data_IF_463775666844
#
_entry.id   IF_463775666844
#
_cell.length_a   1.000
_cell.length_b   1.000
_cell.length_c   1.000
_cell.angle_alpha   90.00
_cell.angle_beta   90.00
_cell.angle_gamma   90.00
#
_symmetry.space_group_name_H-M   'P 1'
#
loop_
_entity.id
_entity.type
_entity.pdbx_description
1 polymer ?
#
# COMPACT_ATOMS: atom_id res chain seq x y z
N UNK A 1 -21.30 20.27 36.63
CA UNK A 1 -20.90 20.36 35.08
C UNK A 1 -20.05 18.98 34.90
N UNK A 2 -20.61 17.97 35.29
CA UNK A 2 -19.81 16.65 35.14
C UNK A 2 -18.90 16.59 33.45
N UNK A 3 -17.46 16.30 33.70
CA UNK A 3 -16.75 16.16 32.72
C UNK A 3 -17.62 15.30 31.99
N UNK A 4 -17.74 14.89 30.69
CA UNK A 4 -18.21 13.76 29.74
C UNK A 4 -16.83 13.31 29.67
N UNK A 5 -16.93 11.59 30.33
CA UNK A 5 -15.80 10.96 29.96
C UNK A 5 -15.77 10.49 28.37
N UNK A 6 -14.73 10.42 28.11
CA UNK A 6 -14.32 10.09 26.22
C UNK A 6 -14.41 8.76 26.80
N UNK A 7 -14.62 8.07 26.08
CA UNK A 7 -14.92 6.37 25.55
C UNK A 7 -13.59 6.50 25.18
N UNK A 8 -13.02 5.68 25.70
CA UNK A 8 -11.39 5.11 25.39
C UNK A 8 -11.29 3.56 24.57
N UNK A 9 -10.73 3.49 23.56
CA UNK A 9 -10.96 2.01 22.73
C UNK A 9 -10.11 1.03 23.34
N UNK A 10 -8.81 1.65 24.33
CA UNK A 10 -7.90 1.10 24.67
C UNK A 10 -8.44 0.05 26.12
N UNK A 11 -9.41 0.42 26.16
CA UNK A 11 -10.05 -0.11 27.50
C UNK A 11 -11.10 -1.43 27.26
N UNK A 12 -11.00 -1.51 25.98
CA UNK A 12 -12.34 -2.57 25.15
C UNK A 12 -11.31 -4.09 25.84
N UNK A 13 -12.25 -4.40 26.32
CA UNK A 13 -11.83 -6.17 26.79
C UNK A 13 -11.81 -6.81 25.56
N UNK A 14 -10.53 -7.28 25.85
CA UNK A 14 -10.02 -8.67 24.88
C UNK A 14 -11.36 -9.54 24.43
N UNK A 15 -12.58 -10.40 25.76
CA UNK A 15 -13.64 -11.04 25.42
C UNK A 15 -14.29 -10.78 24.13
N UNK A 16 -14.54 -9.05 24.57
CA UNK A 16 -15.81 -8.52 23.53
C UNK A 16 -15.08 -8.82 22.05
N UNK A 17 -13.91 -9.08 21.47
CA UNK A 17 -13.59 -9.16 20.40
C UNK A 17 -13.44 -10.64 20.24
N UNK A 18 -13.67 -11.62 20.73
CA UNK A 18 -14.27 -13.35 20.57
C UNK A 18 -15.53 -13.66 20.62
N UNK A 19 -16.62 -12.44 20.64
CA UNK A 19 -18.05 -12.85 20.71
C UNK A 19 -18.53 -12.80 19.56
N UNK A 20 -19.28 -13.95 19.41
CA UNK A 20 -19.67 -14.79 18.37
C UNK A 20 -20.52 -13.49 17.19
N UNK A 21 -21.16 -12.72 17.69
CA UNK A 21 -21.86 -11.60 16.87
C UNK A 21 -20.68 -10.51 16.57
N UNK A 22 -19.75 -10.55 17.68
CA UNK A 22 -18.77 -9.19 16.94
C UNK A 22 -17.75 -9.52 15.72
N UNK A 23 -17.43 -11.37 15.95
CA UNK A 23 -16.41 -12.00 14.82
C UNK A 23 -17.10 -12.11 13.46
N UNK A 24 -18.78 -12.44 13.90
CA UNK A 24 -19.35 -12.13 12.32
C UNK A 24 -19.66 -11.35 12.20
N UNK A 25 -20.05 -9.44 12.12
CA UNK A 25 -19.90 -8.66 12.29
C UNK A 25 -18.68 -8.58 11.56
N UNK A 26 -17.36 -8.50 12.22
CA UNK A 26 -16.31 -8.54 11.34
C UNK A 26 -16.12 -8.84 9.92
N UNK A 27 -16.08 -10.36 10.15
CA UNK A 27 -15.97 -10.91 9.19
C UNK A 27 -16.93 -11.17 7.62
N UNK A 28 -18.06 -10.38 8.12
CA UNK A 28 -18.84 -9.95 7.32
C UNK A 28 -18.68 -8.47 6.55
N UNK A 29 -17.45 -7.91 7.36
CA UNK A 29 -17.31 -6.58 7.24
C UNK A 29 -18.72 -5.65 7.82
N UNK A 30 -19.57 -5.82 8.33
CA UNK A 30 -20.83 -5.23 9.04
C UNK A 30 -20.76 -4.26 9.70
N UNK A 31 -19.94 -2.99 9.66
CA UNK A 31 -19.83 -2.02 10.32
C UNK A 31 -21.04 -1.62 11.36
N UNK A 32 -22.24 -1.86 10.59
CA UNK A 32 -23.44 -1.22 11.38
C UNK A 32 -23.39 -2.04 12.12
N UNK A 33 -23.38 -3.45 11.98
CA UNK A 33 -23.49 -4.67 13.25
C UNK A 33 -22.06 -4.29 14.86
N UNK A 34 -21.19 -4.48 14.14
CA UNK A 34 -19.97 -3.98 15.11
C UNK A 34 -20.43 -2.60 15.87
N UNK A 35 -20.45 -1.45 15.24
CA UNK A 35 -21.07 -0.42 16.05
C UNK A 35 -22.29 -0.64 17.04
N UNK A 36 -23.19 -1.01 17.10
CA UNK A 36 -24.64 -1.67 17.72
C UNK A 36 -23.68 -2.55 18.82
N UNK A 37 -22.83 -3.17 18.25
CA UNK A 37 -22.36 -4.43 19.68
C UNK A 37 -21.61 -3.24 20.82
N UNK A 38 -20.68 -2.40 19.89
CA UNK A 38 -20.40 -1.44 20.65
C UNK A 38 -21.34 -0.24 21.84
N UNK A 39 -22.47 0.24 21.01
CA UNK A 39 -23.50 0.58 21.63
C UNK A 39 -24.17 0.61 22.71
N UNK A 40 -24.25 -1.07 22.86
CA UNK A 40 -24.99 -1.95 23.32
C UNK A 40 -23.89 -2.72 24.30
N UNK A 41 -22.34 -2.38 24.56
CA UNK A 41 -22.05 -3.10 25.64
C UNK A 41 -21.42 -1.98 26.66
N UNK A 42 -21.22 -0.53 25.87
CA UNK A 42 -20.34 -0.09 26.52
C UNK A 42 -21.19 1.27 26.56
N UNK A 43 -21.93 1.59 27.65
CA UNK A 43 -22.44 2.82 28.06
C UNK A 43 -21.68 4.12 28.10
N UNK A 44 -20.36 4.35 28.33
CA UNK A 44 -19.93 5.61 27.84
C UNK A 44 -19.34 5.49 26.20
N UNK A 45 -19.81 4.70 25.26
CA UNK A 45 -19.76 4.82 24.03
C UNK A 45 -21.57 5.19 23.17
N UNK A 46 -20.92 6.49 22.43
CA UNK A 46 -21.56 7.10 21.23
C UNK A 46 -21.39 7.44 20.34
N UNK A 47 -22.34 6.78 19.30
CA UNK A 47 -22.50 7.18 18.10
C UNK A 47 -21.97 8.73 17.74
N UNK A 48 -21.67 9.65 18.60
CA UNK A 48 -20.47 10.96 18.24
C UNK A 48 -19.03 10.47 18.73
N UNK A 49 -18.90 9.61 19.40
CA UNK A 49 -17.36 9.64 19.94
C UNK A 49 -17.55 8.53 18.62
N UNK A 50 -18.11 7.75 17.82
CA UNK A 50 -17.79 6.55 16.99
C UNK A 50 -17.46 7.00 16.09
N UNK A 51 -17.98 8.17 15.42
CA UNK A 51 -17.52 9.19 14.64
C UNK A 51 -16.39 9.76 14.34
N UNK A 52 -16.01 9.96 15.80
CA UNK A 52 -15.32 11.06 16.22
C UNK A 52 -13.85 9.95 16.06
N UNK A 53 -13.98 9.07 16.48
CA UNK A 53 -12.60 7.72 16.56
C UNK A 53 -12.67 7.48 15.31
N UNK A 54 -13.17 7.04 14.30
CA UNK A 54 -12.98 5.91 13.27
C UNK A 54 -13.07 7.26 11.69
N UNK A 55 -12.85 8.69 12.15
CA UNK A 55 -13.12 9.36 11.25
C UNK A 55 -14.06 9.84 10.21
N UNK A 56 -15.54 9.53 11.14
CA UNK A 56 -16.55 9.08 10.04
C UNK A 56 -17.37 10.57 9.96
N UNK A 57 -18.27 10.98 9.17
CA UNK A 57 -19.19 11.79 10.07
C UNK A 57 -20.77 11.38 10.27
N UNK A 58 -21.26 11.46 11.97
CA UNK A 58 -22.24 11.64 12.60
C UNK A 58 -23.42 10.57 11.72
N UNK A 59 -24.03 11.23 10.82
CA UNK A 59 -24.69 10.75 10.12
C UNK A 59 -24.60 9.47 9.55
N UNK A 60 -22.92 9.33 9.15
CA UNK A 60 -22.97 7.72 8.36
C UNK A 60 -23.02 6.76 9.48
N UNK A 61 -22.63 6.96 10.43
CA UNK A 61 -22.24 5.94 11.74
C UNK A 61 -23.79 5.85 12.18
N UNK A 62 -24.71 7.11 12.36
CA UNK A 62 -26.01 7.10 12.43
C UNK A 62 -26.89 6.23 11.16
N UNK A 63 -26.73 6.12 9.72
CA UNK A 63 -27.04 5.45 8.72
C UNK A 63 -26.87 3.67 9.07
N UNK A 64 -25.79 3.89 9.58
CA UNK A 64 -25.13 2.31 9.32
C UNK A 64 -26.04 1.68 11.04
N UNK A 65 -25.75 2.08 11.80
CA UNK A 65 -26.58 1.58 13.30
C UNK A 65 -27.78 1.49 12.91
N UNK A 66 -28.70 2.03 12.12
CA UNK A 66 -30.11 2.74 11.84
C UNK A 66 -30.65 1.14 10.61
N UNK A 67 -29.35 0.96 10.04
CA UNK A 67 -29.93 -0.12 8.69
C UNK A 67 -30.20 1.01 7.69
N UNK A 68 -30.25 2.07 7.33
CA UNK A 68 -30.68 3.03 6.45
C UNK A 68 -29.41 2.67 5.15
N UNK A 69 -28.16 2.73 5.89
CA UNK A 69 -27.30 2.67 4.57
C UNK A 69 -26.91 1.21 4.90
N UNK A 70 -26.36 0.40 4.10
CA UNK A 70 -25.44 -0.66 4.10
C UNK A 70 -24.32 -1.24 5.17
N UNK A 71 -24.59 -1.52 5.72
CA UNK A 71 -23.63 -2.07 7.12
C UNK A 71 -22.28 -2.32 6.51
N UNK A 72 -22.52 -3.00 5.47
CA UNK A 72 -21.13 -3.85 5.04
C UNK A 72 -20.29 -3.00 3.82
N UNK A 73 -19.26 -3.00 4.43
CA UNK A 73 -18.12 -1.71 4.09
C UNK A 73 -17.30 -2.83 2.88
N UNK A 74 -16.99 -2.91 1.92
CA UNK A 74 -15.68 -3.09 1.05
C UNK A 74 -14.78 -2.17 1.10
N UNK A 75 -14.90 -0.90 1.54
CA UNK A 75 -13.76 0.12 1.51
C UNK A 75 -12.45 -0.26 2.45
N UNK A 76 -11.54 -0.48 2.09
CA UNK A 76 -10.30 -0.75 2.64
C UNK A 76 -10.12 0.46 3.37
N UNK A 77 -9.88 1.83 3.13
CA UNK A 77 -9.82 2.59 3.57
C UNK A 77 -10.67 3.02 5.18
N UNK A 78 -11.99 2.89 4.55
CA UNK A 78 -13.08 2.78 5.78
C UNK A 78 -12.54 1.48 6.37
N UNK A 79 -12.81 0.49 5.94
CA UNK A 79 -12.20 -0.61 7.15
C UNK A 79 -10.61 -0.64 7.97
N UNK A 80 -9.85 0.53 7.81
CA UNK A 80 -8.68 0.61 8.44
C UNK A 80 -8.68 1.95 9.19
N UNK A 81 -9.89 2.98 9.02
CA UNK A 81 -9.47 4.30 10.18
C UNK A 81 -10.84 3.52 10.77
N UNK A 82 -11.85 2.68 10.91
CA UNK A 82 -12.44 2.14 11.72
C UNK A 82 -11.75 1.16 12.91
N UNK A 83 -10.70 0.30 12.03
CA UNK A 83 -9.61 -0.47 13.04
C UNK A 83 -9.07 0.51 13.47
N UNK A 84 -8.05 1.37 13.32
CA UNK A 84 -7.44 2.04 13.85
C UNK A 84 -8.48 3.26 15.09
N UNK A 85 -9.47 4.09 14.75
CA UNK A 85 -10.10 4.79 15.26
C UNK A 85 -10.79 3.73 17.17
N UNK A 86 -10.73 2.44 16.49
CA UNK A 86 -11.56 1.78 17.36
C UNK A 86 -10.14 0.70 18.36
N UNK A 87 -8.71 0.96 17.50
CA UNK A 87 -7.57 0.02 17.72
C UNK A 87 -8.35 -1.23 18.15
N UNK A 88 -8.35 -2.04 16.66
CA UNK A 88 -8.77 -3.79 16.59
C UNK A 88 -7.61 -4.62 16.86
N UNK A 89 -7.47 -5.32 18.25
CA UNK A 89 -6.50 -6.51 17.94
C UNK A 89 -6.21 -6.66 16.59
N UNK A 90 -5.00 -7.44 16.49
CA UNK A 90 -4.80 -8.33 15.47
C UNK A 90 -5.72 -9.31 14.63
N UNK A 91 -6.38 -10.11 15.84
CA UNK A 91 -7.49 -11.33 15.43
C UNK A 91 -8.42 -10.39 15.01
N UNK A 92 -8.59 -9.04 15.74
CA UNK A 92 -10.11 -8.42 14.68
C UNK A 92 -9.64 -7.97 13.15
N UNK A 93 -8.51 -7.47 13.19
CA UNK A 93 -8.12 -7.15 11.76
C UNK A 93 -8.29 -7.93 11.05
N UNK A 94 -7.73 -9.20 11.15
CA UNK A 94 -7.32 -9.90 10.32
C UNK A 94 -9.02 -10.58 9.53
N UNK A 95 -9.96 -11.02 10.76
CA UNK A 95 -11.17 -11.01 10.62
C UNK A 95 -11.87 -10.03 9.73
N UNK A 96 -11.38 -9.05 9.67
CA UNK A 96 -12.29 -8.06 8.81
C UNK A 96 -11.71 -8.27 7.43
N UNK A 97 -10.41 -8.86 7.31
CA UNK A 97 -9.38 -9.06 5.88
C UNK A 97 -8.48 -7.82 5.89
N UNK A 98 -8.04 -7.41 7.24
CA UNK A 98 -7.03 -6.10 7.11
C UNK A 98 -5.47 -6.69 8.07
N UNK A 99 -4.63 -6.35 7.66
CA UNK A 99 -3.18 -6.45 8.52
C UNK A 99 -3.12 -6.53 9.69
N UNK A 100 -2.29 -7.63 10.40
CA UNK A 100 -2.28 -7.03 11.59
C UNK A 100 -1.09 -5.28 12.10
N UNK A 101 -2.15 -5.07 13.15
CA UNK A 101 -1.55 -3.81 13.63
C UNK A 101 0.69 -3.82 14.12
N UNK A 102 0.68 -5.12 14.60
CA UNK A 102 1.91 -5.76 15.22
C UNK A 102 2.92 -6.53 14.22
N UNK A 103 2.88 -6.17 13.23
CA UNK A 103 3.13 -6.34 11.79
C UNK A 103 4.33 -5.59 11.36
N UNK A 104 4.75 -4.52 12.03
CA UNK A 104 5.21 -3.12 12.10
C UNK A 104 6.08 -3.14 13.08
N UNK A 105 5.78 -4.23 14.27
CA UNK A 105 6.57 -3.68 15.46
C UNK A 105 7.72 -5.03 15.47
N UNK A 106 7.27 -6.41 15.33
CA UNK A 106 8.41 -7.46 15.10
C UNK A 106 9.39 -6.82 14.42
N UNK A 107 9.27 -6.38 13.09
CA UNK A 107 10.52 -5.58 12.44
C UNK A 107 11.58 -4.93 12.79
N UNK A 108 11.11 -4.14 14.16
CA UNK A 108 12.06 -3.04 14.98
C UNK A 108 12.37 -3.74 16.24
N UNK A 109 11.85 -4.27 16.69
CA UNK A 109 12.37 -5.33 17.75
C UNK A 109 13.04 -6.43 16.90
N UNK A 110 13.50 -7.11 16.14
CA UNK A 110 14.18 -7.65 15.41
C UNK A 110 15.63 -7.01 15.50
N UNK A 111 15.22 -5.89 14.62
CA UNK A 111 16.91 -4.83 14.37
C UNK A 111 17.07 -4.39 16.18
N UNK A 112 16.86 -4.35 17.35
CA UNK A 112 17.23 -3.87 18.77
C UNK A 112 17.55 -5.04 19.17
N UNK A 113 16.98 -6.42 19.16
CA UNK A 113 17.49 -7.73 19.90
C UNK A 113 18.85 -8.12 19.11
N UNK A 114 18.98 -7.91 17.54
CA UNK A 114 20.29 -7.98 16.79
C UNK A 114 21.60 -7.43 17.52
N UNK A 115 20.97 -5.72 17.21
CA UNK A 115 22.43 -5.21 17.85
C UNK A 115 22.32 -5.53 19.57
N UNK A 116 22.24 -5.98 20.32
CA UNK A 116 22.58 -6.23 21.92
C UNK A 116 23.23 -7.13 21.64
N UNK A 117 22.87 -8.25 21.18
CA UNK A 117 23.34 -9.91 21.20
C UNK A 117 24.56 -9.91 20.40
N UNK A 118 25.27 -9.26 19.88
CA UNK A 118 26.99 -9.03 19.18
C UNK A 118 27.59 -9.19 20.38
N UNK A 119 27.26 -8.40 21.72
CA UNK A 119 28.09 -8.68 22.46
C UNK A 119 28.50 -9.50 23.45
N UNK A 120 27.53 -10.52 23.65
CA UNK A 120 27.56 -12.20 24.28
C UNK A 120 27.07 -12.99 24.22
N UNK A 121 28.03 -14.41 23.54
CA UNK A 121 27.99 -15.71 24.79
C UNK A 121 27.69 -16.28 23.13
N UNK A 122 28.96 -17.13 23.12
CA UNK A 122 28.61 -18.61 22.29
C UNK A 122 27.54 -19.71 22.90
N UNK A 123 27.10 -19.61 22.12
CA UNK A 123 25.87 -21.24 22.59
C UNK A 123 25.11 -21.41 21.31
N UNK A 124 25.35 -22.78 20.82
CA UNK A 124 25.37 -23.47 20.04
C UNK A 124 23.17 -24.54 20.14
N UNK A 125 22.62 -24.21 19.09
CA UNK A 125 21.95 -25.32 18.54
C UNK A 125 20.73 -25.10 17.95
N UNK A 126 20.77 -25.48 16.31
CA UNK A 126 20.23 -25.57 15.59
C UNK A 126 18.79 -24.93 14.88
N UNK A 127 19.02 -24.27 14.08
CA UNK A 127 17.89 -23.69 13.40
C UNK A 127 18.12 -23.21 11.84
N UNK A 128 19.11 -23.37 11.45
CA UNK A 128 19.94 -22.99 10.35
C UNK A 128 19.35 -24.07 9.00
N UNK A 129 18.26 -23.19 8.10
CA UNK A 129 18.30 -23.77 6.83
C UNK A 129 16.64 -23.11 6.45
N UNK A 130 16.38 -22.08 7.05
CA UNK A 130 14.92 -21.09 6.17
C UNK A 130 15.50 -19.60 6.31
N UNK A 131 15.11 -18.81 5.27
CA UNK A 131 15.75 -17.38 5.49
C UNK A 131 17.24 -16.45 5.11
N UNK A 132 17.86 -16.92 3.70
CA UNK A 132 18.50 -16.39 3.54
C UNK A 132 18.65 -15.69 2.49
N UNK A 133 17.12 -15.72 1.69
CA UNK A 133 16.73 -15.36 0.59
C UNK A 133 15.82 -14.24 0.59
N UNK A 134 15.52 -13.64 2.13
CA UNK A 134 14.84 -12.27 2.36
C UNK A 134 15.79 -11.02 2.45
N UNK A 135 17.03 -11.35 2.31
CA UNK A 135 17.51 -9.90 2.87
C UNK A 135 18.10 -8.94 1.37
N UNK A 136 17.64 -9.58 -0.02
CA UNK A 136 17.75 -8.87 -1.33
C UNK A 136 17.50 -8.65 -2.06
N UNK A 137 15.99 -8.76 -1.83
CA UNK A 137 14.05 -8.39 -2.55
C UNK A 137 14.65 -6.75 -2.73
N UNK A 138 14.52 -6.75 -4.13
CA UNK A 138 14.49 -4.81 -4.57
C UNK A 138 12.98 -4.56 -4.17
N UNK A 139 12.57 -3.65 -3.10
CA UNK A 139 12.06 -2.50 -2.68
C UNK A 139 11.24 -1.63 -3.77
N UNK A 140 10.35 -1.38 -3.93
CA UNK A 140 9.47 -0.69 -5.44
C UNK A 140 8.82 0.19 -4.78
N UNK A 141 7.83 1.67 -4.70
CA UNK A 141 7.21 1.79 -4.53
C UNK A 141 6.21 2.16 -5.98
N UNK A 142 4.89 1.97 -5.56
CA UNK A 142 3.77 2.27 -7.02
C UNK A 142 2.84 3.39 -6.32
N UNK A 143 3.14 4.13 -6.83
CA UNK A 143 1.98 5.78 -6.59
C UNK A 143 1.27 6.04 -7.60
N UNK A 144 -0.35 5.94 -7.59
CA UNK A 144 -0.88 6.30 -9.08
C UNK A 144 -2.40 6.35 -8.39
N UNK A 145 -2.82 7.38 -9.14
CA UNK A 145 -4.36 7.32 -8.84
C UNK A 145 -5.19 7.57 -10.64
N UNK A 146 -6.23 7.50 -10.49
CA UNK A 146 -7.44 7.83 -11.70
C UNK A 146 -8.04 9.09 -12.02
N UNK A 147 -7.45 10.17 -11.68
CA UNK A 147 -8.44 11.22 -12.26
C UNK A 147 -8.54 11.00 -13.80
N UNK A 148 -10.20 11.94 -14.02
CA UNK A 148 -10.73 12.41 -15.39
C UNK A 148 -9.64 12.53 -16.54
N UNK A 149 -8.60 12.84 -16.38
CA UNK A 149 -7.57 13.64 -17.41
C UNK A 149 -6.42 12.47 -17.88
N UNK A 150 -6.43 10.97 -17.15
CA UNK A 150 -5.28 10.15 -17.30
C UNK A 150 -5.65 9.19 -17.87
N UNK A 151 -5.12 8.65 -18.89
CA UNK A 151 -5.55 7.37 -19.91
C UNK A 151 -5.67 5.94 -19.22
N UNK A 152 -7.38 5.77 -18.86
CA UNK A 152 -7.05 4.52 -17.84
C UNK A 152 -7.11 3.04 -19.27
N UNK A 153 -7.14 2.87 -19.79
CA UNK A 153 -6.15 2.36 -20.61
C UNK A 153 -4.96 2.11 -21.03
N UNK A 154 -4.12 3.06 -20.59
CA UNK A 154 -2.82 2.40 -20.24
C UNK A 154 -2.25 2.15 -19.03
N UNK A 155 -2.85 2.93 -18.16
CA UNK A 155 -3.04 2.45 -16.52
C UNK A 155 -3.40 0.71 -16.16
N UNK A 156 -4.60 0.72 -16.66
CA UNK A 156 -4.92 -1.25 -16.90
C UNK A 156 -4.05 -1.83 -17.34
N UNK A 157 -3.61 -1.78 -18.59
CA UNK A 157 -1.84 -2.50 -19.19
C UNK A 157 -1.08 -2.16 -18.45
N UNK A 158 -0.18 -1.02 -17.26
CA UNK A 158 0.42 -0.76 -16.67
C UNK A 158 0.38 -2.39 -15.70
N UNK A 159 -1.24 -1.90 -14.67
CA UNK A 159 -1.28 -3.00 -13.53
C UNK A 159 -1.20 -4.28 -14.26
N UNK A 160 -1.45 -4.86 -14.88
CA UNK A 160 -1.57 -5.80 -15.61
C UNK A 160 0.38 -6.62 -16.04
N UNK A 161 0.97 -5.42 -16.45
CA UNK A 161 2.14 -5.61 -16.76
C UNK A 161 3.36 -5.95 -15.18
N UNK A 162 3.04 -4.43 -14.60
CA UNK A 162 3.51 -4.60 -13.29
C UNK A 162 3.03 -5.45 -12.51
N UNK A 163 2.31 -6.16 -12.15
CA UNK A 163 1.93 -7.01 -11.82
C UNK A 163 2.31 -8.66 -12.10
N UNK A 164 2.69 -9.02 -13.32
CA UNK A 164 3.83 -9.60 -13.91
C UNK A 164 5.09 -9.62 -13.19
N UNK A 165 5.75 -8.51 -13.57
CA UNK A 165 7.33 -8.10 -13.06
C UNK A 165 7.34 -8.40 -11.52
N UNK A 166 6.63 -7.76 -10.58
CA UNK A 166 5.96 -8.42 -9.36
C UNK A 166 6.69 -9.50 -9.19
N UNK A 167 5.74 -10.23 -9.76
CA UNK A 167 5.34 -11.71 -9.59
C UNK A 167 7.10 -12.15 -9.44
N UNK A 168 7.71 -12.01 -11.07
CA UNK A 168 8.39 -12.95 -11.62
C UNK A 168 9.66 -12.78 -10.83
N UNK A 169 10.19 -11.27 -10.70
CA UNK A 169 11.24 -10.88 -9.63
C UNK A 169 11.27 -10.55 -7.98
N UNK A 170 9.89 -11.09 -8.04
CA UNK A 170 9.79 -11.24 -6.66
C UNK A 170 9.80 -10.04 -5.57
N UNK A 171 8.94 -8.75 -6.41
CA UNK A 171 9.75 -7.67 -5.79
C UNK A 171 8.57 -7.37 -4.84
N UNK A 172 9.30 -6.51 -3.19
CA UNK A 172 8.37 -6.01 -2.39
C UNK A 172 7.82 -4.59 -2.73
N UNK A 173 6.23 -4.74 -2.40
CA UNK A 173 5.65 -3.31 -3.36
C UNK A 173 5.07 -2.72 -2.49
N UNK A 174 5.75 -1.47 -2.10
CA UNK A 174 5.36 -0.49 -1.09
C UNK A 174 3.89 0.19 -2.00
N UNK A 175 2.74 0.33 -1.46
CA UNK A 175 2.05 1.43 -1.94
C UNK A 175 0.87 1.59 -1.29
N UNK A 176 0.02 2.51 -1.63
CA UNK A 176 -1.13 3.52 -0.65
C UNK A 176 -2.23 2.84 -0.51
N UNK A 177 -3.05 2.84 0.50
CA UNK A 177 -4.46 1.91 0.25
C UNK A 177 -5.59 2.25 -0.75
N UNK A 178 -5.46 3.51 -1.66
CA UNK A 178 -5.70 3.35 -2.51
C UNK A 178 -5.55 3.99 -3.93
N UNK A 179 -5.25 3.61 -5.00
CA UNK A 179 -5.21 4.18 -6.18
C UNK A 179 -4.66 2.59 -6.90
N UNK A 180 -3.24 3.19 -8.07
CA UNK A 180 -2.56 2.14 -8.50
C UNK A 180 -1.86 0.87 -8.14
N UNK A 181 -1.34 1.52 -7.39
CA UNK A 181 -0.31 0.33 -6.43
C UNK A 181 -1.33 -0.79 -5.76
N UNK A 182 -2.39 -0.60 -5.55
CA UNK A 182 -2.96 -1.73 -4.70
C UNK A 182 -4.18 -2.57 -5.78
N UNK A 183 -4.22 -1.51 -7.09
CA UNK A 183 -4.78 -2.37 -7.91
C UNK A 183 -3.78 -3.19 -8.79
N UNK A 184 -2.25 -3.32 -8.32
CA UNK A 184 -1.61 -4.16 -8.99
C UNK A 184 -1.34 -5.52 -7.90
N UNK A 185 -1.51 -5.13 -6.35
CA UNK A 185 -1.47 -5.95 -5.73
C UNK A 185 -2.75 -7.42 -5.98
N UNK A 186 -3.81 -6.38 -5.99
CA UNK A 186 -5.78 -7.02 -6.50
C UNK A 186 -5.10 -8.00 -7.91
N UNK A 187 -4.75 -7.28 -8.56
CA UNK A 187 -4.69 -8.18 -9.65
C UNK A 187 -3.97 -9.57 -9.65
N UNK A 188 -2.51 -9.22 -8.76
CA UNK A 188 -1.67 -10.21 -7.83
C UNK A 188 -2.58 -11.71 -7.86
N UNK A 189 -3.47 -11.16 -6.38
CA UNK A 189 -4.46 -11.92 -5.34
C UNK A 189 -5.23 -12.68 -6.56
N UNK A 190 -5.83 -12.01 -7.66
CA UNK A 190 -7.09 -12.19 -8.08
C UNK A 190 -6.55 -13.50 -9.36
N UNK A 191 -5.17 -13.36 -10.47
CA UNK A 191 -5.03 -13.98 -11.26
C UNK A 191 -3.91 -14.89 -10.99
N UNK A 192 -3.18 -14.90 -10.13
CA UNK A 192 -1.75 -15.34 -9.95
C UNK A 192 -1.44 -16.69 -9.02
N UNK A 193 -2.54 -16.00 -7.95
CA UNK A 193 -3.19 -17.29 -6.64
C UNK A 193 -1.88 -17.92 -6.05
N UNK A 194 -0.73 -17.20 -5.79
CA UNK A 194 0.45 -18.02 -5.30
C UNK A 194 0.68 -18.85 -4.17
N UNK A 195 1.30 -19.96 -4.30
CA UNK A 195 0.80 -20.79 -2.96
C UNK A 195 1.54 -20.35 -2.09
N UNK A 196 1.62 -19.80 -0.88
CA UNK A 196 1.96 -18.75 0.26
C UNK A 196 2.29 -17.30 0.20
N UNK A 197 1.31 -17.32 -0.03
CA UNK A 197 0.75 -15.21 0.09
C UNK A 197 1.51 -14.98 1.38
N UNK A 198 2.53 -15.15 2.04
CA UNK A 198 3.93 -14.81 3.08
C UNK A 198 4.57 -13.57 1.93
N UNK A 199 4.76 -13.82 0.58
CA UNK A 199 6.14 -13.26 -0.09
C UNK A 199 5.75 -11.68 -0.73
N UNK A 200 4.06 -11.69 -0.55
CA UNK A 200 3.85 -10.27 -1.36
C UNK A 200 3.37 -9.63 -0.29
N UNK A 201 4.44 -9.24 0.73
CA UNK A 201 4.02 -8.26 2.05
C UNK A 201 3.82 -6.71 1.43
N UNK A 202 2.72 -6.64 1.01
CA UNK A 202 2.09 -5.10 0.97
C UNK A 202 2.02 -4.67 2.33
N UNK A 203 3.20 -3.46 2.17
CA UNK A 203 3.00 -2.81 4.01
C UNK A 203 2.05 -1.93 3.59
N UNK A 204 1.22 -2.11 4.15
CA UNK A 204 -0.36 -1.47 4.25
C UNK A 204 -0.03 -0.56 5.61
N UNK A 205 -0.14 0.81 5.46
CA UNK A 205 -0.21 1.83 6.63
C UNK A 205 1.24 2.74 6.74
N UNK A 206 1.92 2.89 5.49
CA UNK A 206 2.52 4.24 5.61
C UNK A 206 2.25 5.06 5.41
N UNK A 207 2.28 6.19 5.88
CA UNK A 207 1.79 7.64 5.23
C UNK A 207 2.92 8.41 4.37
N UNK A 208 3.92 7.27 4.09
CA UNK A 208 5.17 7.91 3.08
C UNK A 208 5.57 6.57 2.61
N UNK A 209 4.72 5.94 1.47
CA UNK A 209 4.70 4.87 0.51
C UNK A 209 6.26 4.57 -0.18
N UNK A 210 7.29 6.06 -0.15
CA UNK A 210 8.54 5.99 -1.26
C UNK A 210 9.57 5.98 0.28
N UNK A 211 8.96 5.78 1.45
CA UNK A 211 10.49 5.80 2.70
C UNK A 211 11.40 4.83 2.36
N UNK A 212 11.26 3.27 1.91
CA UNK A 212 12.01 2.37 2.26
C UNK A 212 12.33 2.02 0.38
N UNK A 213 11.49 2.69 -0.16
CA UNK A 213 11.74 2.16 -1.51
C UNK A 213 13.13 2.41 -2.13
N UNK A 214 13.37 1.53 -3.24
CA UNK A 214 14.95 1.95 -3.88
C UNK A 214 13.80 2.73 -4.95
N UNK A 215 13.20 1.97 -5.60
CA UNK A 215 12.34 2.70 -6.70
C UNK A 215 10.74 3.09 -6.92
N UNK A 216 10.86 4.24 -7.05
CA UNK A 216 9.02 5.15 -7.05
C UNK A 216 8.88 5.09 -8.82
N UNK A 217 7.42 3.93 -9.03
CA UNK A 217 7.28 4.17 -9.67
C UNK A 217 5.74 4.84 -10.27
N UNK A 218 5.59 5.85 -11.09
CA UNK A 218 4.89 6.97 -10.94
C UNK A 218 3.96 6.43 -12.31
N UNK A 219 2.01 5.92 -12.00
CA UNK A 219 1.58 5.81 -12.72
C UNK A 219 0.22 6.78 -12.46
N UNK A 220 -0.09 7.30 -13.99
CA UNK A 220 -0.99 8.04 -13.74
C UNK A 220 -0.93 9.41 -12.74
N UNK A 221 -1.79 9.75 -12.14
CA UNK A 221 -2.09 10.28 -10.69
C UNK A 221 -2.57 11.84 -10.78
N UNK A 222 -3.13 11.88 -9.83
CA UNK A 222 -3.69 13.63 -9.48
C UNK A 222 -3.12 14.28 -8.21
N UNK A 223 -3.63 15.44 -7.79
CA UNK A 223 -3.48 16.14 -6.60
C UNK A 223 -2.29 15.00 -5.23
N UNK A 224 -2.95 13.72 -4.92
CA UNK A 224 -2.36 12.73 -3.83
C UNK A 224 -1.42 12.23 -4.59
N UNK A 225 -0.87 11.61 -5.40
CA UNK A 225 -0.05 11.41 -6.64
C UNK A 225 0.88 12.11 -6.57
N UNK A 226 0.94 13.47 -6.94
CA UNK A 226 1.91 14.53 -6.72
C UNK A 226 2.48 14.78 -5.58
N UNK A 227 1.92 14.98 -4.40
CA UNK A 227 2.38 15.18 -3.44
C UNK A 227 3.58 14.01 -3.17
N UNK A 228 3.06 12.60 -3.18
CA UNK A 228 4.12 11.78 -3.57
C UNK A 228 5.18 11.37 -4.17
N UNK A 229 4.90 12.42 -5.59
CA UNK A 229 6.32 12.41 -6.41
C UNK A 229 7.03 13.20 -6.14
N UNK A 230 6.27 14.69 -5.77
CA UNK A 230 7.00 15.68 -5.42
C UNK A 230 8.16 15.45 -3.97
N UNK A 231 7.98 14.28 -2.76
CA UNK A 231 8.48 13.87 -1.56
C UNK A 231 9.54 13.15 -1.84
N UNK A 232 9.39 12.18 -3.14
CA UNK A 232 10.29 11.45 -3.70
C UNK A 232 11.43 12.22 -4.25
N UNK A 233 11.06 12.59 -5.15
CA UNK A 233 12.55 14.12 -5.89
C UNK A 233 13.21 14.64 -4.79
N UNK A 234 12.09 15.05 -4.18
CA UNK A 234 13.22 15.91 -2.78
C UNK A 234 13.63 15.16 -1.88
N UNK A 235 13.65 14.21 -1.71
CA UNK A 235 14.15 12.77 -1.13
C UNK A 235 15.56 12.09 -1.55
N UNK A 236 15.49 12.26 -3.04
CA UNK A 236 16.49 11.79 -3.87
C UNK A 236 16.37 10.70 -4.28
N UNK A 237 15.13 10.15 -3.95
CA UNK A 237 14.52 8.69 -4.77
C UNK A 237 14.60 8.43 -6.61
N UNK A 238 15.27 7.58 -6.66
CA UNK A 238 14.98 7.20 -8.16
C UNK A 238 13.24 6.55 -8.72
N UNK A 239 13.04 8.30 -9.36
CA UNK A 239 11.38 8.04 -9.75
C UNK A 239 11.24 7.53 -11.37
N UNK A 240 10.73 6.90 -11.59
CA UNK A 240 10.73 6.20 -12.78
C UNK A 240 8.97 6.30 -13.17
N UNK A 241 8.90 7.56 -13.87
CA UNK A 241 7.36 8.11 -14.34
C UNK A 241 6.75 7.44 -15.74
N UNK A 242 5.92 6.68 -16.00
CA UNK A 242 5.49 6.01 -16.73
C UNK A 242 4.47 7.28 -17.85
N UNK A 243 5.28 8.04 -18.83
CA UNK A 243 4.11 9.17 -18.85
C UNK A 243 3.19 9.14 -19.84
N UNK A 244 2.72 8.08 -20.79
CA UNK A 244 1.67 7.02 -21.75
C UNK A 244 0.38 7.26 -20.31
N UNK A 245 0.22 7.07 -19.33
CA UNK A 245 -0.29 7.01 -18.41
C UNK A 245 -1.13 8.82 -18.25
N UNK A 246 -0.58 9.56 -18.42
CA UNK A 246 -0.83 11.03 -18.07
C UNK A 246 -0.83 11.42 -16.91
N UNK A 247 -1.48 12.97 -16.37
CA UNK A 247 -1.52 13.56 -15.12
C UNK A 247 0.07 13.70 -14.47
N UNK A 248 0.25 12.91 -13.10
CA UNK A 248 1.44 13.24 -12.27
C UNK A 248 2.72 12.33 -12.86
N UNK A 249 2.20 11.20 -13.93
CA UNK A 249 3.75 10.50 -14.40
C UNK A 249 4.25 11.45 -15.66
N UNK A 250 3.51 11.95 -16.14
CA UNK A 250 3.74 12.97 -17.37
C UNK A 250 4.15 14.22 -16.82
N UNK A 251 3.42 14.82 -16.11
CA UNK A 251 4.08 16.18 -14.95
C UNK A 251 5.78 15.90 -14.86
N UNK A 252 5.65 14.81 -13.65
CA UNK A 252 7.15 14.22 -13.53
C UNK A 252 8.32 13.84 -14.60
N UNK A 253 8.14 13.28 -15.46
CA UNK A 253 8.93 13.18 -16.49
C UNK A 253 9.08 14.30 -17.63
N UNK A 254 8.47 15.62 -17.75
CA UNK A 254 8.52 16.97 -18.05
C UNK A 254 9.33 17.55 -17.28
N UNK A 255 9.56 17.14 -15.86
CA UNK A 255 10.28 18.09 -14.98
C UNK A 255 11.67 17.31 -14.87
N UNK A 256 11.72 15.81 -15.28
CA UNK A 256 12.98 15.07 -15.50
C UNK A 256 13.79 16.09 -16.64
N UNK A 257 12.76 15.90 -17.63
CA UNK A 257 13.76 16.81 -19.20
C UNK A 257 14.22 17.96 -18.54
N UNK A 258 13.43 19.21 -17.47
CA UNK A 258 13.58 20.48 -17.51
C UNK A 258 14.89 20.04 -16.32
N UNK A 259 15.14 19.29 -15.63
CA UNK A 259 16.22 18.98 -14.59
C UNK A 259 16.91 17.89 -14.48
N UNK A 260 18.09 17.96 -15.41
CA UNK A 260 18.82 16.50 -16.15
C UNK A 260 19.06 15.86 -14.78
N UNK A 261 19.38 16.50 -13.49
CA UNK A 261 20.00 16.08 -12.66
C UNK A 261 19.10 15.18 -11.55
N UNK A 262 17.83 15.05 -12.08
CA UNK A 262 16.70 13.93 -11.37
C UNK A 262 17.29 12.44 -12.89
N UNK A 263 17.51 12.69 -13.70
CA UNK A 263 18.30 11.42 -14.72
C UNK A 263 19.39 10.80 -14.42
N UNK A 264 20.70 11.56 -14.12
CA UNK A 264 21.72 11.13 -13.86
C UNK A 264 22.04 9.75 -13.38
N UNK A 265 20.98 9.00 -12.57
CA UNK A 265 21.37 7.55 -11.83
C UNK A 265 21.13 6.75 -12.56
N UNK A 266 20.10 7.20 -13.89
CA UNK A 266 19.53 6.31 -15.12
C UNK A 266 20.57 5.66 -16.22
N UNK A 267 20.21 4.52 -17.01
CA UNK A 267 21.17 4.41 -18.36
C UNK A 267 20.95 5.03 -19.09
N UNK A 268 21.92 5.35 -19.78
CA UNK A 268 21.55 6.27 -21.20
C UNK A 268 20.17 6.25 -22.01
N UNK A 269 19.93 5.12 -22.43
CA UNK A 269 18.44 3.89 -22.89
C UNK A 269 17.21 4.34 -22.01
N UNK A 270 17.41 4.42 -20.98
CA UNK A 270 16.09 4.30 -19.87
C UNK A 270 15.39 5.74 -20.01
N UNK A 271 15.78 7.12 -20.23
CA UNK A 271 15.38 8.12 -20.36
C UNK A 271 14.69 8.15 -21.52
N UNK A 272 15.22 7.56 -22.70
CA UNK A 272 14.94 7.80 -23.96
C UNK A 272 13.55 7.03 -24.31
N UNK A 273 13.98 5.79 -23.84
CA UNK A 273 12.46 4.68 -23.78
C UNK A 273 11.37 5.24 -22.70
N UNK A 274 11.71 6.12 -21.75
CA UNK A 274 10.58 6.92 -20.81
C UNK A 274 9.93 8.07 -21.54
N UNK A 275 10.79 8.40 -22.86
CA UNK A 275 10.24 9.61 -23.53
C UNK A 275 9.65 9.07 -25.12
N UNK A 276 9.79 7.52 -25.31
CA UNK A 276 8.86 7.49 -26.20
C UNK A 276 7.71 6.52 -25.82
N UNK A 277 7.92 5.93 -24.67
CA UNK A 277 6.21 5.74 -23.64
C UNK A 277 5.70 6.49 -23.71
N UNK A 278 5.84 8.14 -23.47
CA UNK A 278 4.66 9.37 -23.49
C UNK A 278 4.57 9.71 -24.38
N UNK A 279 4.86 9.34 -25.56
CA UNK A 279 4.02 9.78 -26.94
C UNK A 279 3.18 9.08 -27.69
N UNK A 280 2.29 8.52 -26.36
CA UNK A 280 1.29 7.91 -27.09
C UNK A 280 0.33 8.85 -27.54
N UNK A 281 -0.61 8.80 -28.60
CA UNK A 281 -1.20 9.65 -29.07
C UNK A 281 -2.75 9.90 -28.48
N UNK A 282 -3.51 10.53 -29.12
CA UNK A 282 -4.89 10.32 -28.64
C UNK A 282 -6.08 9.39 -29.08
N UNK A 283 -5.37 8.66 -29.94
CA UNK A 283 -6.03 7.63 -30.48
C UNK A 283 -5.52 6.46 -30.65
N UNK A 284 -4.20 6.28 -29.96
CA UNK A 284 -3.32 4.65 -29.72
C UNK A 284 -4.08 3.42 -29.71
N UNK A 285 -3.94 2.83 -30.42
CA UNK A 285 -5.22 1.62 -30.36
C UNK A 285 -4.07 0.84 -28.85
N UNK A 286 -5.20 -0.61 -28.79
CA UNK A 286 -4.84 -1.50 -27.55
C UNK A 286 -3.78 -1.89 -27.50
N UNK A 287 -3.29 -2.40 -29.01
CA UNK A 287 -1.84 -3.27 -29.16
C UNK A 287 -0.55 -2.40 -28.94
N UNK A 288 -0.86 -0.79 -29.45
CA UNK A 288 0.15 0.18 -28.93
C UNK A 288 0.53 0.14 -27.82
N UNK A 289 -0.53 0.90 -27.05
CA UNK A 289 -0.55 1.18 -25.22
C UNK A 289 -0.32 -0.46 -25.29
N UNK A 290 -0.37 -1.33 -25.06
CA UNK A 290 0.24 -2.65 -24.66
C UNK A 290 1.91 -2.69 -24.69
N UNK A 291 2.23 -2.69 -26.49
CA UNK A 291 3.08 -2.48 -26.61
C UNK A 291 4.61 -1.28 -25.79
N UNK A 292 3.84 -0.76 -25.94
CA UNK A 292 4.33 0.89 -25.10
C UNK A 292 4.34 0.23 -23.59
N UNK A 293 3.40 -0.25 -22.89
CA UNK A 293 3.52 -1.05 -21.45
C UNK A 293 4.55 -1.78 -21.50
N UNK A 294 4.41 -2.84 -21.96
CA UNK A 294 5.61 -3.55 -22.04
C UNK A 294 7.20 -2.71 -21.99
N UNK A 295 7.32 -2.15 -23.20
CA UNK A 295 8.49 -1.54 -23.48
C UNK A 295 8.76 -0.51 -21.85
N UNK A 296 7.99 -0.43 -21.45
CA UNK A 296 8.39 0.72 -20.07
C UNK A 296 8.78 -0.60 -18.66
N UNK A 297 8.33 -1.50 -18.90
CA UNK A 297 8.18 -3.07 -17.97
C UNK A 297 9.68 -3.31 -18.02
N UNK A 298 9.77 -3.71 -19.61
CA UNK A 298 11.23 -4.29 -19.29
C UNK A 298 12.78 -3.54 -19.14
N UNK A 299 12.24 -2.00 -19.76
CA UNK A 299 13.17 -0.88 -19.48
C UNK A 299 13.15 -1.13 -17.18
N UNK A 300 11.93 -0.94 -16.67
CA UNK A 300 12.56 -0.65 -15.33
C UNK A 300 13.12 -2.44 -14.94
N UNK A 301 12.56 -3.65 -15.24
CA UNK A 301 12.91 -4.67 -15.26
C UNK A 301 14.76 -4.78 -15.49
N UNK A 302 15.30 -4.19 -16.40
CA UNK A 302 16.86 -3.95 -17.15
C UNK A 302 17.50 -3.05 -16.11
N UNK A 303 16.67 -1.84 -15.42
CA UNK A 303 17.27 -1.15 -14.59
C UNK A 303 17.50 -1.69 -12.66
N UNK A 304 16.32 -2.57 -12.62
CA UNK A 304 16.38 -3.23 -11.32
C UNK A 304 17.20 -4.41 -11.18
N UNK A 305 17.69 -4.80 -12.65
CA UNK A 305 18.53 -6.45 -12.65
C UNK A 305 20.16 -5.41 -12.71
N UNK A 306 20.34 -4.24 -13.25
CA UNK A 306 21.90 -3.71 -13.16
C UNK A 306 22.40 -3.40 -12.51
N UNK A 307 21.11 -3.09 -11.34
CA UNK A 307 21.44 -2.48 -9.84
C UNK A 307 21.89 -3.90 -8.91
N UNK A 308 21.43 -4.82 -9.17
CA UNK A 308 21.80 -6.01 -8.46
C UNK A 308 23.18 -6.38 -9.18
N UNK A 309 24.14 -6.66 -9.70
CA UNK A 309 24.86 -6.60 -9.92
C UNK A 309 26.25 -5.94 -9.43
N UNK A 310 26.35 -4.82 -9.13
CA UNK A 310 27.27 -3.56 -8.73
C UNK A 310 27.53 -4.41 -7.12
N UNK A 311 28.20 -4.42 -7.07
CA UNK A 311 28.85 -5.20 -5.45
C UNK A 311 29.07 -3.54 -4.67
N UNK A 312 28.01 -3.50 -3.66
CA UNK A 312 27.58 -2.40 -2.91
C UNK A 312 29.56 -1.86 -2.38
N UNK A 313 30.62 -0.89 -2.66
CA UNK A 313 31.39 -0.22 -1.98
C UNK A 313 31.18 0.09 -0.50
#
# INVERSE_FOLDING_TARGET
MTRRKVFDPDAVPSSFWRENDVQTALARRDMGALFRSYLAEFDDCTQTQLALLTEHDRSDVSNWVRGTRHGQVSDIGVLTRIAEGLRLPDSARVLMGLAPANALVSSVLDEREMSASEAGSTGRTDRRRLDDSDMTSVRIAICGSRPDHVNNVAIDAAVRALARLVMVRRLRVNHGPVGVGIEVMTHIADHYQPPGLRGAVAIFGRRNVIADAEYVVIVGGGAGTRAEADLAVAVGKRVLPYGATGGTAQAVLQHMRRNPALSTWMPPDALATLDQCAQLGPGATTIEIERMTDEFVDMLDTIIHADQGEPRA
#
